data_IF_898215011669
#
_entry.id   IF_898215011669
#
_cell.length_a   1.000
_cell.length_b   1.000
_cell.length_c   1.000
_cell.angle_alpha   90.00
_cell.angle_beta   90.00
_cell.angle_gamma   90.00
#
_symmetry.space_group_name_H-M   'P 1'
#
loop_
_entity.id
_entity.type
_entity.pdbx_description
1 polymer ?
#
# COMPACT_ATOMS: atom_id res chain seq x y z
N UNK A 1 0.46 4.98 1.37
CA UNK A 1 0.79 3.65 1.18
C UNK A 1 2.80 4.11 0.91
N UNK A 2 2.92 3.45 1.28
CA UNK A 2 4.66 3.82 0.68
C UNK A 2 4.58 2.43 -0.45
N UNK A 3 5.16 2.70 -1.30
CA UNK A 3 4.99 2.52 -2.66
C UNK A 3 6.27 1.09 -2.97
N UNK A 4 7.10 0.76 -2.09
CA UNK A 4 7.58 0.01 -2.28
C UNK A 4 7.24 -1.50 -1.31
N UNK A 5 5.99 -1.12 -1.13
CA UNK A 5 5.30 -2.17 -0.07
C UNK A 5 5.99 -2.90 1.13
N UNK A 6 7.22 -2.67 1.42
CA UNK A 6 7.94 -3.46 2.07
C UNK A 6 7.76 -2.55 4.01
N UNK A 7 7.64 -3.14 4.74
CA UNK A 7 7.40 -2.86 5.83
C UNK A 7 8.48 -2.11 6.49
N UNK A 8 8.58 -1.12 7.22
CA UNK A 8 9.76 -0.27 7.42
C UNK A 8 9.60 0.45 8.99
N UNK A 9 10.62 0.65 9.51
CA UNK A 9 10.66 1.41 10.66
C UNK A 9 11.87 2.51 10.42
N UNK A 10 11.65 3.98 10.25
CA UNK A 10 12.85 4.51 10.41
C UNK A 10 13.11 5.35 11.54
N UNK A 11 14.18 5.76 12.28
CA UNK A 11 14.61 6.26 13.03
C UNK A 11 15.93 7.08 12.89
N UNK A 12 15.68 8.54 12.60
CA UNK A 12 16.15 9.72 12.17
C UNK A 12 17.08 10.21 13.67
N UNK A 13 18.03 9.97 13.82
CA UNK A 13 18.68 10.30 15.33
C UNK A 13 19.09 11.93 15.15
N UNK A 14 19.04 12.59 13.89
CA UNK A 14 20.00 13.68 13.27
C UNK A 14 18.55 14.88 14.15
N UNK A 15 17.47 14.72 13.20
CA UNK A 15 16.25 15.49 13.48
C UNK A 15 15.80 14.78 14.81
N UNK A 16 15.74 14.07 15.52
CA UNK A 16 15.01 13.45 16.32
C UNK A 16 13.59 12.93 16.29
N UNK A 17 13.10 12.29 15.29
CA UNK A 17 12.06 12.00 14.56
C UNK A 17 11.99 10.46 14.12
N UNK A 18 10.94 9.53 14.49
CA UNK A 18 11.16 8.06 13.90
C UNK A 18 9.81 7.80 13.50
N UNK A 19 9.71 7.50 12.34
CA UNK A 19 8.53 6.42 11.70
C UNK A 19 8.13 4.83 11.52
N UNK A 20 6.99 4.36 11.49
CA UNK A 20 6.83 3.08 11.18
C UNK A 20 5.34 3.02 10.02
N UNK A 21 6.09 2.09 8.93
CA UNK A 21 5.29 2.00 7.80
C UNK A 21 5.00 0.85 7.26
N UNK A 22 4.47 0.17 6.35
CA UNK A 22 4.40 -0.45 4.80
C UNK A 22 4.14 -1.76 5.27
N UNK A 23 3.35 -1.81 6.57
CA UNK A 23 2.71 -3.21 7.32
C UNK A 23 1.22 -3.18 6.72
N UNK A 24 0.83 -2.85 5.65
CA UNK A 24 -0.45 -3.06 4.94
C UNK A 24 -0.53 -4.91 5.16
N UNK A 25 -2.19 -5.35 5.55
CA UNK A 25 -2.09 -6.59 5.35
C UNK A 25 -2.11 -7.08 7.28
N UNK A 26 -1.25 -6.83 8.06
CA UNK A 26 -0.46 -7.67 8.99
C UNK A 26 -0.69 -5.79 10.52
N UNK A 27 -1.77 -5.79 10.49
CA UNK A 27 -2.44 -4.31 11.22
C UNK A 27 -2.44 -4.54 12.44
N UNK A 28 -2.68 -5.20 13.50
CA UNK A 28 -2.70 -5.32 14.61
C UNK A 28 -1.13 -6.13 15.45
N UNK A 29 -0.60 -6.63 14.57
CA UNK A 29 0.52 -7.80 15.38
C UNK A 29 1.64 -6.60 14.41
N UNK A 30 1.57 -6.19 13.59
CA UNK A 30 2.91 -5.66 12.88
C UNK A 30 2.62 -4.00 13.68
N UNK A 31 1.77 -3.52 13.82
CA UNK A 31 1.80 -2.07 14.91
C UNK A 31 2.23 -1.75 15.79
N UNK A 32 1.79 -3.15 16.70
CA UNK A 32 2.24 -3.79 18.12
C UNK A 32 3.82 -3.51 18.35
N UNK A 33 4.60 -4.39 17.42
CA UNK A 33 6.01 -4.67 17.23
C UNK A 33 6.53 -3.41 16.45
N UNK A 34 6.05 -2.81 15.68
CA UNK A 34 6.53 -1.08 15.02
C UNK A 34 6.84 -0.54 16.56
N UNK A 35 5.41 -0.53 16.98
CA UNK A 35 5.34 0.79 18.22
C UNK A 35 6.71 0.22 19.06
N UNK A 36 6.87 -1.14 19.93
CA UNK A 36 7.69 -1.36 20.77
C UNK A 36 8.68 -0.76 20.11
N UNK A 37 9.66 -1.41 18.89
CA UNK A 37 10.54 -1.11 18.36
C UNK A 37 11.03 0.37 18.12
N UNK A 38 9.91 1.22 17.85
CA UNK A 38 9.93 3.07 18.05
C UNK A 38 10.19 3.50 19.60
N UNK A 39 9.40 2.52 20.07
CA UNK A 39 9.76 3.05 21.81
C UNK A 39 11.28 2.51 22.09
N UNK A 40 11.92 1.70 21.69
CA UNK A 40 13.23 1.22 22.57
C UNK A 40 14.09 2.15 21.43
N UNK A 41 14.24 2.64 19.89
CA UNK A 41 14.79 3.07 19.74
C UNK A 41 15.58 4.39 20.40
N UNK A 42 13.39 5.21 20.35
CA UNK A 42 13.74 6.42 20.75
C UNK A 42 14.01 6.49 22.07
N UNK A 43 14.09 5.51 23.15
CA UNK A 43 14.96 5.76 24.50
C UNK A 43 16.49 5.11 24.23
N UNK A 44 16.85 4.68 23.13
CA UNK A 44 17.69 4.08 23.09
C UNK A 44 18.71 2.91 23.59
N UNK A 45 17.66 2.15 23.84
CA UNK A 45 17.98 0.93 23.77
C UNK A 45 18.70 0.05 22.67
N UNK A 46 19.20 -0.87 22.52
CA UNK A 46 20.13 -1.82 21.87
C UNK A 46 19.19 -3.08 22.03
N UNK A 47 18.36 -3.40 21.10
CA UNK A 47 17.71 -5.00 21.57
C UNK A 47 17.52 -5.75 20.23
N UNK A 48 17.78 -7.03 20.00
CA UNK A 48 17.43 -8.02 19.05
C UNK A 48 16.03 -7.37 17.75
N UNK A 49 15.23 -6.44 18.56
CA UNK A 49 14.34 -6.38 17.98
C UNK A 49 14.44 -4.59 16.92
N UNK A 50 15.47 -3.62 17.31
CA UNK A 50 16.33 -2.54 17.11
C UNK A 50 16.83 -2.98 15.88
N UNK A 51 17.57 -4.43 15.60
CA UNK A 51 18.76 -4.32 15.02
C UNK A 51 18.06 -5.87 13.79
N UNK A 52 16.17 -5.51 13.75
CA UNK A 52 15.83 -6.52 12.85
C UNK A 52 15.94 -5.99 11.14
N UNK A 53 15.63 -6.58 10.28
CA UNK A 53 16.31 -6.16 8.99
C UNK A 53 15.55 -4.68 8.33
N UNK A 54 13.56 -4.51 9.06
CA UNK A 54 12.67 -3.76 8.63
C UNK A 54 13.48 -2.57 9.86
N UNK A 55 14.16 -2.16 9.98
CA UNK A 55 14.78 -1.20 11.29
C UNK A 55 15.96 -0.08 9.99
N UNK A 56 15.40 0.98 9.60
CA UNK A 56 16.40 1.35 8.97
C UNK A 56 16.63 2.77 9.47
N UNK A 57 18.48 2.57 9.84
CA UNK A 57 18.66 4.33 10.46
C UNK A 57 19.22 5.34 9.20
N UNK A 58 18.08 5.62 8.79
CA UNK A 58 18.06 6.47 7.61
C UNK A 58 17.57 7.90 7.85
N UNK A 59 18.12 9.04 6.98
CA UNK A 59 17.58 9.91 7.04
C UNK A 59 15.80 10.01 6.52
N UNK A 60 14.63 10.57 7.11
CA UNK A 60 13.84 11.04 6.47
C UNK A 60 13.77 11.39 5.11
N UNK A 61 14.93 12.02 4.73
CA UNK A 61 14.90 12.45 3.50
C UNK A 61 14.87 12.08 2.56
N UNK A 62 15.52 10.63 2.54
CA UNK A 62 15.84 9.44 2.26
C UNK A 62 14.31 8.48 1.39
N UNK A 63 13.15 9.12 2.16
CA UNK A 63 11.90 8.72 2.12
C UNK A 63 11.36 9.48 0.31
N UNK A 64 10.88 8.77 -0.41
CA UNK A 64 10.91 9.01 -1.45
C UNK A 64 9.23 9.91 -1.70
N UNK A 65 9.61 11.39 -2.17
CA UNK A 65 8.67 12.09 -2.00
C UNK A 65 7.37 11.85 -2.62
N UNK A 66 6.60 11.88 -1.61
CA UNK A 66 4.77 11.81 -2.51
C UNK A 66 4.80 12.88 -3.82
N UNK A 67 4.20 12.00 -5.20
CA UNK A 67 3.69 12.72 -6.09
C UNK A 67 2.96 14.07 -5.82
N UNK A 68 3.69 15.30 -6.11
CA UNK A 68 2.65 16.53 -6.08
C UNK A 68 1.73 16.20 -5.95
N UNK A 69 0.64 16.87 -4.89
CA UNK A 69 -0.74 17.14 -5.61
C UNK A 69 -1.81 17.78 -6.87
N UNK A 70 -2.43 17.40 -7.57
CA UNK A 70 -3.14 16.37 -7.50
C UNK A 70 -2.96 15.09 -8.47
N UNK A 71 -1.97 15.30 -8.78
CA UNK A 71 -1.76 13.64 -9.69
C UNK A 71 -2.44 12.73 -9.03
N UNK A 72 -1.80 11.73 -7.62
CA UNK A 72 -2.01 10.86 -6.74
C UNK A 72 -4.01 10.43 -7.01
N UNK A 73 -4.49 11.79 -6.31
CA UNK A 73 -6.34 11.87 -6.39
C UNK A 73 -6.69 11.81 -7.55
N UNK A 74 -6.34 12.53 -8.92
CA UNK A 74 -6.84 12.33 -10.18
C UNK A 74 -7.02 10.91 -10.93
N UNK A 75 -5.13 10.20 -10.16
CA UNK A 75 -5.51 8.89 -10.61
C UNK A 75 -6.53 7.87 -10.31
N UNK A 76 -6.73 8.13 -8.49
CA UNK A 76 -7.30 7.43 -7.70
C UNK A 76 -9.00 8.04 -8.31
N UNK A 77 -9.42 8.89 -8.63
CA UNK A 77 -10.71 9.26 -9.22
C UNK A 77 -11.02 8.80 -10.69
N UNK A 78 -9.87 8.55 -11.55
CA UNK A 78 -10.41 8.73 -12.88
C UNK A 78 -10.54 6.61 -12.82
N UNK A 79 -9.71 6.28 -11.85
CA UNK A 79 -9.81 4.35 -11.57
C UNK A 79 -11.08 4.38 -10.96
N UNK A 80 -12.01 4.94 -10.28
CA UNK A 80 -13.22 4.80 -9.54
C UNK A 80 -14.00 4.84 -10.70
N UNK A 81 -13.72 6.17 -11.63
CA UNK A 81 -14.78 6.34 -12.50
C UNK A 81 -14.43 5.24 -13.95
N UNK A 82 -13.66 4.45 -14.40
CA UNK A 82 -13.45 3.16 -14.75
C UNK A 82 -14.16 2.69 -14.51
N UNK A 83 -13.92 2.12 -13.26
CA UNK A 83 -15.02 0.72 -12.57
C UNK A 83 -16.55 0.95 -12.79
N UNK A 84 -16.56 2.50 -12.49
CA UNK A 84 -18.19 2.75 -12.49
C UNK A 84 -18.96 2.66 -13.44
N UNK A 85 -17.94 3.28 -14.70
CA UNK A 85 -18.08 3.00 -16.27
C UNK A 85 -18.56 1.31 -16.67
N UNK A 86 -17.25 1.15 -16.54
CA UNK A 86 -17.98 -0.96 -16.70
C UNK A 86 -19.11 -1.46 -15.99
N UNK A 87 -18.93 -0.66 -14.83
CA UNK A 87 -20.35 -1.47 -13.96
C UNK A 87 -21.90 -0.97 -14.72
N UNK A 88 -21.91 0.16 -15.18
CA UNK A 88 -22.74 1.17 -16.00
C UNK A 88 -22.74 0.50 -17.14
N UNK A 89 -21.75 -0.07 -18.09
CA UNK A 89 -21.69 -0.62 -19.41
C UNK A 89 -22.81 -2.11 -18.56
N UNK A 90 -22.11 -2.76 -17.56
CA UNK A 90 -22.23 -4.17 -17.95
C UNK A 90 -24.13 -4.42 -17.47
N UNK A 91 -24.14 -3.19 -16.69
CA UNK A 91 -25.83 -2.82 -16.32
C UNK A 91 -26.67 -2.87 -17.44
N UNK A 92 -26.23 -2.44 -18.58
CA UNK A 92 -26.90 -2.07 -19.51
C UNK A 92 -26.88 -2.99 -20.76
N UNK A 93 -26.00 -3.35 -20.51
CA UNK A 93 -25.46 -4.32 -21.94
C UNK A 93 -25.68 -5.94 -21.69
N UNK A 94 -25.14 -6.09 -20.32
CA UNK A 94 -25.03 -7.54 -19.56
C UNK A 94 -25.84 -8.46 -19.69
N UNK A 95 -26.99 -8.61 -20.28
CA UNK A 95 -28.23 -9.42 -20.89
C UNK A 95 -28.18 -9.30 -22.74
N UNK A 96 -27.29 -8.13 -23.09
CA UNK A 96 -27.48 -8.12 -24.54
C UNK A 96 -26.77 -9.57 -25.09
N UNK A 97 -26.83 -9.89 -26.46
CA UNK A 97 -26.09 -11.09 -26.97
C UNK A 97 -24.69 -10.61 -27.17
N UNK A 98 -24.07 -9.07 -27.21
CA UNK A 98 -22.70 -9.69 -26.94
C UNK A 98 -22.05 -9.49 -25.73
N UNK A 99 -22.68 -9.47 -24.76
CA UNK A 99 -22.36 -9.57 -23.54
C UNK A 99 -22.21 -11.30 -22.65
N UNK A 100 -23.71 -12.10 -23.78
CA UNK A 100 -23.42 -13.72 -23.75
C UNK A 100 -22.07 -14.22 -24.40
N UNK A 101 -22.14 -13.79 -25.42
CA UNK A 101 -20.93 -13.94 -26.46
C UNK A 101 -19.67 -13.73 -25.39
N UNK A 102 -19.82 -12.97 -24.61
CA UNK A 102 -17.97 -12.28 -24.41
C UNK A 102 -17.75 -13.30 -23.16
N UNK A 103 -18.73 -13.65 -22.48
CA UNK A 103 -18.99 -14.10 -21.17
C UNK A 103 -19.19 -15.87 -21.63
N UNK A 104 -19.21 -16.54 -23.03
CA UNK A 104 -19.06 -17.52 -22.99
C UNK A 104 -17.93 -17.94 -23.60
N UNK A 105 -16.81 -16.76 -24.23
CA UNK A 105 -15.83 -16.50 -24.40
C UNK A 105 -14.72 -16.95 -23.15
N UNK A 106 -14.92 -15.85 -22.19
CA UNK A 106 -14.30 -15.92 -20.88
C UNK A 106 -13.98 -17.23 -20.23
N UNK A 107 -15.33 -18.10 -20.22
CA UNK A 107 -15.89 -19.34 -19.67
C UNK A 107 -15.22 -20.28 -20.72
N UNK A 108 -14.76 -19.84 -21.42
CA UNK A 108 -13.73 -20.84 -22.27
C UNK A 108 -12.57 -20.97 -21.97
N UNK A 109 -11.37 -19.56 -21.77
CA UNK A 109 -10.54 -19.34 -21.53
C UNK A 109 -9.98 -19.42 -20.52
N UNK A 110 -10.85 -19.70 -19.45
CA UNK A 110 -10.42 -19.60 -17.65
C UNK A 110 -10.58 -21.60 -17.46
N UNK A 111 -10.81 -22.34 -19.10
CA UNK A 111 -10.84 -23.96 -19.01
C UNK A 111 -9.62 -24.72 -18.54
N UNK A 112 -8.38 -23.85 -18.06
CA UNK A 112 -6.95 -23.88 -18.05
C UNK A 112 -6.79 -24.49 -16.43
#
# INVERSE_FOLDING_TARGET
MPRDWHPHVIHDTFSGIATAGGYVGEGVGASFLFGQTLAELLTGHDTDRTRMPWVARRSLEELKRWEPEPLPQLGLKATMMAFGAEEWLLDRYGEGIPAKAAGWLCDQLDSH
#
